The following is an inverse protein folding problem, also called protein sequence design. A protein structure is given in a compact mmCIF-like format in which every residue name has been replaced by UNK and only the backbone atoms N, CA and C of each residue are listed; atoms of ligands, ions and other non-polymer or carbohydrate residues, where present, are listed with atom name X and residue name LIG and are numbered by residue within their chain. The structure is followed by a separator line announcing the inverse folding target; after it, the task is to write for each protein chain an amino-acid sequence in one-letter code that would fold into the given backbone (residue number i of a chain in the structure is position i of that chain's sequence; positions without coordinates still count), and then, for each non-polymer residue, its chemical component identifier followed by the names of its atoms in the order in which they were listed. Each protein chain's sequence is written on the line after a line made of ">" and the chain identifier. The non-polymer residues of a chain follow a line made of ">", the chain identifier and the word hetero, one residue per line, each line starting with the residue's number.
data_IF_656594896162
#
_entry.id   IF_656594896162
#
_cell.length_a   1.000
_cell.length_b   1.000
_cell.length_c   1.000
_cell.angle_alpha   90.00
_cell.angle_beta   90.00
_cell.angle_gamma   90.00
#
_symmetry.space_group_name_H-M   'P 1'
#
loop_
_entity.id
_entity.type
_entity.pdbx_description
1 polymer ?
#
# COMPACT_ATOMS: atom_id res chain seq x y z
N UNK A 1 -28.44 58.23 18.96
CA UNK A 1 -27.35 57.92 18.30
C UNK A 1 -27.08 56.62 18.98
N UNK A 2 -27.01 55.20 18.12
CA UNK A 2 -27.01 54.12 18.47
C UNK A 2 -25.42 53.97 17.50
N UNK A 3 -23.90 53.18 18.42
CA UNK A 3 -23.10 52.75 17.38
C UNK A 3 -23.03 51.97 17.25
N UNK A 4 -22.73 51.37 15.84
CA UNK A 4 -22.20 50.72 14.81
C UNK A 4 -22.12 49.31 15.73
N UNK A 5 -22.35 48.08 15.82
CA UNK A 5 -22.58 47.10 16.05
C UNK A 5 -20.70 46.09 15.16
N UNK A 6 -19.93 45.66 15.93
CA UNK A 6 -19.10 45.43 15.64
C UNK A 6 -18.92 44.13 15.05
N UNK A 7 -18.53 43.19 13.62
CA UNK A 7 -18.63 42.57 12.78
C UNK A 7 -18.19 41.47 13.81
N UNK A 8 -19.03 39.72 13.62
CA UNK A 8 -18.22 39.01 14.28
C UNK A 8 -16.50 38.75 13.98
N UNK A 9 -16.06 38.27 14.93
CA UNK A 9 -14.99 37.24 14.20
C UNK A 9 -15.05 36.33 14.28
N UNK A 10 -14.30 36.39 12.71
CA UNK A 10 -14.07 35.17 12.19
C UNK A 10 -13.25 33.96 12.85
N UNK A 11 -13.51 32.84 13.35
CA UNK A 11 -13.40 31.87 14.56
C UNK A 11 -11.76 31.41 13.18
N UNK A 12 -10.94 31.02 13.93
CA UNK A 12 -9.74 30.36 13.37
C UNK A 12 -10.09 29.11 12.98
N UNK A 13 -10.08 28.86 11.51
CA UNK A 13 -10.70 27.61 10.88
C UNK A 13 -9.03 26.71 11.51
N UNK A 14 -9.09 25.59 11.89
CA UNK A 14 -8.47 24.83 12.52
C UNK A 14 -7.79 24.15 11.34
N UNK A 15 -6.55 24.40 11.30
CA UNK A 15 -5.77 23.96 9.74
C UNK A 15 -5.58 22.48 10.23
N UNK A 16 -6.51 21.75 10.67
CA UNK A 16 -6.48 20.14 10.61
C UNK A 16 -6.71 19.50 9.34
N UNK A 17 -6.42 19.29 8.61
CA UNK A 17 -7.01 18.90 6.84
C UNK A 17 -5.65 19.00 6.22
N UNK A 18 -4.70 18.89 6.99
CA UNK A 18 -3.36 18.14 6.37
C UNK A 18 -3.47 16.24 5.76
N UNK A 19 -3.98 16.49 3.93
CA UNK A 19 -4.50 15.71 3.58
C UNK A 19 -3.01 14.28 3.98
N UNK A 20 -4.02 13.66 5.19
CA UNK A 20 -2.61 12.56 5.26
C UNK A 20 -3.22 11.60 4.17
N UNK A 21 -1.89 11.55 3.30
CA UNK A 21 -2.14 11.09 1.63
C UNK A 21 -2.36 9.51 2.13
N UNK A 22 -3.01 9.21 2.69
CA UNK A 22 -3.86 7.64 2.30
C UNK A 22 -3.60 7.48 1.25
N UNK A 23 -2.29 6.55 0.71
CA UNK A 23 -2.06 5.92 -0.32
C UNK A 23 -3.51 5.12 -0.54
N UNK A 24 -4.53 5.49 -0.98
CA UNK A 24 -5.01 4.95 -1.16
C UNK A 24 -4.66 3.76 -2.45
N UNK A 25 -4.50 3.11 -2.70
CA UNK A 25 -4.11 1.86 -3.94
C UNK A 25 -5.38 2.26 -4.69
N UNK A 26 -5.91 2.37 -5.89
CA UNK A 26 -6.90 2.28 -6.73
C UNK A 26 -7.03 0.72 -6.76
N UNK A 27 -6.55 -0.19 -6.67
CA UNK A 27 -6.73 -1.55 -6.98
C UNK A 27 -7.60 -2.03 -5.77
N UNK A 28 -8.30 -1.10 -5.06
CA UNK A 28 -9.43 -1.77 -4.04
C UNK A 28 -10.88 -1.36 -5.08
N UNK A 29 -10.88 -0.73 -6.06
CA UNK A 29 -12.08 -0.69 -6.75
C UNK A 29 -12.63 -2.22 -7.12
N UNK A 30 -13.56 -2.66 -6.79
CA UNK A 30 -14.17 -4.10 -7.14
C UNK A 30 -14.98 -3.80 -8.01
N UNK A 31 -13.97 -4.39 -9.43
CA UNK A 31 -13.92 -4.30 -10.49
C UNK A 31 -15.14 -5.22 -10.99
N UNK A 32 -15.40 -6.80 -10.48
CA UNK A 32 -16.11 -7.07 -10.45
C UNK A 32 -16.97 -8.04 -9.53
N UNK A 33 -18.07 -6.61 -8.93
CA UNK A 33 -18.82 -6.59 -8.01
C UNK A 33 -18.97 -7.60 -6.93
N UNK A 34 -17.75 -8.18 -6.28
CA UNK A 34 -17.57 -8.76 -5.50
C UNK A 34 -17.54 -9.99 -5.48
N UNK A 35 -17.04 -11.06 -4.14
CA UNK A 35 -16.71 -12.75 -4.93
C UNK A 35 -15.69 -13.36 -4.44
N UNK A 36 -15.39 -14.24 -4.94
CA UNK A 36 -14.42 -14.85 -5.02
C UNK A 36 -13.36 -14.67 -5.94
N UNK A 37 -14.33 -14.40 -7.64
CA UNK A 37 -13.60 -13.68 -8.68
C UNK A 37 -12.75 -12.28 -8.36
N UNK A 38 -13.41 -11.59 -7.76
CA UNK A 38 -12.80 -10.49 -7.23
C UNK A 38 -11.79 -10.30 -6.16
N UNK A 39 -11.19 -11.16 -5.56
CA UNK A 39 -10.57 -11.57 -4.81
C UNK A 39 -9.09 -12.32 -5.97
N UNK A 40 -9.64 -13.40 -6.60
CA UNK A 40 -8.32 -13.63 -7.42
C UNK A 40 -8.15 -12.75 -8.21
N UNK A 41 -8.85 -12.00 -8.62
CA UNK A 41 -8.17 -11.29 -10.06
C UNK A 41 -7.75 -9.90 -8.99
N UNK A 42 -7.63 -9.22 -7.86
CA UNK A 42 -7.32 -8.22 -7.22
C UNK A 42 -5.72 -8.86 -7.07
N UNK A 43 -5.92 -10.29 -5.81
CA UNK A 43 -4.72 -10.95 -6.12
C UNK A 43 -3.72 -11.04 -6.96
N UNK A 44 -4.21 -11.70 -8.02
CA UNK A 44 -3.28 -11.47 -9.53
C UNK A 44 -2.89 -10.22 -9.72
N UNK A 45 -3.58 -9.38 -9.70
CA UNK A 45 -2.75 -7.57 -10.24
C UNK A 45 -2.06 -7.17 -9.20
N UNK A 46 -2.72 -7.54 -7.92
CA UNK A 46 -1.55 -7.10 -7.02
C UNK A 46 -0.48 -7.53 -6.99
N UNK A 47 0.22 -8.74 -7.24
CA UNK A 47 1.40 -10.01 -7.62
C UNK A 47 2.01 -9.22 -8.28
N UNK A 48 0.95 -9.24 -9.77
CA UNK A 48 1.91 -8.63 -10.79
C UNK A 48 3.07 -7.60 -11.12
N UNK A 49 1.87 -6.47 -9.92
CA UNK A 49 2.13 -4.96 -9.53
C UNK A 49 3.49 -5.46 -8.89
N UNK A 50 3.54 -6.04 -7.15
CA UNK A 50 4.37 -6.37 -6.73
C UNK A 50 5.98 -6.86 -6.94
N UNK A 51 5.22 -7.44 -8.65
CA UNK A 51 6.64 -8.41 -8.97
C UNK A 51 6.80 -7.20 -9.73
N UNK A 52 6.64 -6.46 -10.84
CA UNK A 52 7.35 -5.46 -11.52
C UNK A 52 8.04 -4.23 -10.63
N UNK A 53 7.11 -4.41 -9.52
CA UNK A 53 8.03 -3.21 -8.66
C UNK A 53 9.32 -3.77 -8.18
N UNK A 54 9.53 -5.03 -7.19
CA UNK A 54 10.47 -5.67 -6.63
C UNK A 54 11.62 -6.01 -7.70
N UNK A 55 11.07 -6.65 -8.80
CA UNK A 55 11.77 -6.90 -10.15
C UNK A 55 12.65 -5.66 -10.21
N UNK A 56 12.08 -4.12 -10.61
CA UNK A 56 13.00 -2.98 -10.60
C UNK A 56 14.16 -2.73 -9.38
N UNK A 57 13.24 -2.83 -8.36
CA UNK A 57 13.88 -2.63 -7.00
C UNK A 57 15.48 -3.60 -6.50
N UNK A 58 15.07 -4.58 -7.45
CA UNK A 58 16.10 -6.07 -7.48
C UNK A 58 17.29 -5.63 -8.39
N UNK A 59 16.95 -5.10 -9.92
CA UNK A 59 17.31 -5.03 -10.96
C UNK A 59 18.50 -3.87 -10.42
N UNK A 60 17.89 -2.28 -10.02
CA UNK A 60 18.46 -1.05 -9.63
C UNK A 60 19.44 -1.58 -8.22
N UNK A 61 18.70 -2.51 -7.47
CA UNK A 61 19.57 -2.66 -5.99
C UNK A 61 21.59 -3.65 -6.30
N UNK A 62 20.89 -5.06 -6.82
CA UNK A 62 21.56 -6.15 -6.73
C UNK A 62 22.14 -6.23 -8.68
N UNK A 63 21.63 -5.47 -9.14
CA UNK A 63 22.28 -5.47 -10.65
C UNK A 63 21.34 -6.92 -11.85
N UNK A 64 21.72 -7.38 -12.52
CA UNK A 64 20.58 -8.17 -13.45
C UNK A 64 20.48 -9.66 -12.70
N UNK A 65 19.41 -9.82 -12.38
CA UNK A 65 18.14 -10.57 -11.74
C UNK A 65 17.13 -11.23 -12.45
N UNK A 66 17.56 -12.41 -12.64
CA UNK A 66 15.66 -13.17 -13.51
C UNK A 66 14.72 -12.79 -12.66
N UNK A 67 13.63 -12.34 -13.42
CA UNK A 67 12.27 -11.45 -12.99
C UNK A 67 11.79 -12.84 -12.24
N UNK A 68 11.76 -13.81 -12.83
CA UNK A 68 10.81 -15.42 -11.68
C UNK A 68 11.73 -15.42 -10.44
N UNK A 69 12.37 -14.56 -9.98
CA UNK A 69 12.64 -14.32 -8.79
C UNK A 69 11.37 -13.37 -7.85
N UNK A 70 11.49 -12.03 -8.64
CA UNK A 70 10.62 -11.25 -8.22
C UNK A 70 8.77 -11.85 -8.43
N UNK A 71 8.80 -12.49 -9.79
CA UNK A 71 7.42 -13.28 -9.76
C UNK A 71 7.00 -13.95 -8.56
N UNK A 72 8.07 -14.95 -7.58
CA UNK A 72 8.29 -16.21 -6.98
C UNK A 72 7.60 -15.37 -5.35
N UNK A 73 8.83 -14.15 -5.16
CA UNK A 73 8.61 -13.47 -4.21
C UNK A 73 6.90 -12.47 -3.59
N UNK A 74 6.88 -12.13 -5.27
CA UNK A 74 5.78 -11.03 -4.61
C UNK A 74 4.52 -11.52 -4.35
N UNK A 75 3.75 -12.74 -4.29
CA UNK A 75 2.75 -13.47 -4.35
C UNK A 75 2.95 -13.31 -2.77
N UNK A 76 3.40 -13.87 -1.49
CA UNK A 76 3.62 -13.76 -0.62
C UNK A 76 3.07 -12.49 0.29
N UNK A 77 3.78 -11.20 0.04
CA UNK A 77 3.18 -9.83 0.32
C UNK A 77 1.88 -9.65 -0.05
N UNK A 78 1.44 -10.01 -1.36
CA UNK A 78 0.34 -9.73 -1.86
C UNK A 78 -1.07 -10.31 -1.21
N UNK A 79 -1.04 -11.20 -0.67
CA UNK A 79 -1.57 -12.59 -0.14
C UNK A 79 -1.76 -11.95 1.39
N UNK A 80 -0.57 -11.62 2.11
CA UNK A 80 -0.86 -10.93 3.06
C UNK A 80 -1.27 -9.67 3.37
N UNK A 81 -1.82 -9.05 2.69
CA UNK A 81 -1.99 -7.61 2.55
C UNK A 81 -3.70 -7.65 2.23
N UNK A 82 -3.77 -8.40 1.39
CA UNK A 82 -5.40 -8.89 0.91
C UNK A 82 -5.88 -9.47 2.13
N UNK A 83 -5.67 -10.28 2.85
CA UNK A 83 -5.94 -10.94 3.69
C UNK A 83 -6.42 -9.87 4.93
N UNK A 84 -5.15 -9.35 5.22
CA UNK A 84 -5.56 -8.01 6.25
C UNK A 84 -6.39 -7.56 5.68
N UNK A 85 -7.13 -7.24 4.25
CA UNK A 85 -7.67 -5.62 3.92
C UNK A 85 -8.99 -6.20 4.35
N UNK A 86 -9.33 -7.81 3.78
CA UNK A 86 -10.36 -8.30 4.23
C UNK A 86 -10.70 -8.74 5.62
N UNK A 87 -9.73 -8.92 6.61
CA UNK A 87 -9.75 -8.68 7.97
C UNK A 87 -10.62 -7.62 8.06
N UNK A 88 -9.82 -6.45 8.13
CA UNK A 88 -10.09 -5.06 8.54
C UNK A 88 -11.73 -4.55 7.87
N UNK A 89 -12.25 -5.25 7.05
CA UNK A 89 -13.97 -4.96 6.57
C UNK A 89 -14.92 -6.27 6.99
N UNK A 90 -14.15 -6.83 7.95
CA UNK A 90 -14.83 -7.79 8.20
C UNK A 90 -15.78 -7.45 10.33
N UNK A 91 -16.47 -7.74 10.47
CA UNK A 91 -17.11 -7.48 11.83
C UNK A 91 -16.01 -8.08 13.00
N UNK A 92 -15.68 -9.00 12.57
CA UNK A 92 -14.27 -9.10 13.50
C UNK A 92 -13.40 -7.57 13.96
N UNK A 93 -13.12 -7.12 12.75
CA UNK A 93 -12.14 -5.64 13.30
C UNK A 93 -13.21 -4.36 13.74
N UNK A 94 -14.81 -4.86 14.01
CA UNK A 94 -15.15 -3.74 14.56
C UNK A 94 -15.01 -2.87 16.46
N UNK A 95 -14.59 -1.96 16.32
CA UNK A 95 -14.30 -1.39 17.66
C UNK A 95 -12.31 -0.81 17.26
N UNK A 96 -11.78 -1.47 16.07
CA UNK A 96 -10.64 -1.45 16.16
C UNK A 96 -10.26 0.08 15.27
N UNK A 97 -9.50 1.04 16.02
CA UNK A 97 -8.96 2.09 15.52
C UNK A 97 -8.36 1.84 14.08
N UNK A 98 -9.20 2.49 13.07
CA UNK A 98 -8.88 2.33 11.33
C UNK A 98 -6.92 2.78 11.20
N UNK A 99 -6.55 4.13 12.06
CA UNK A 99 -5.57 4.11 11.62
C UNK A 99 -4.67 2.86 11.96
N UNK A 100 -4.25 1.88 13.33
CA UNK A 100 -3.85 0.80 13.66
C UNK A 100 -4.04 0.02 12.84
N UNK A 101 -5.39 -0.10 12.08
CA UNK A 101 -5.20 -1.53 11.39
C UNK A 101 -4.87 -1.07 9.95
N UNK A 102 -4.40 -0.15 9.26
CA UNK A 102 -3.42 0.59 7.84
C UNK A 102 -1.88 0.56 8.81
N UNK A 103 -1.87 0.72 10.11
CA UNK A 103 -0.70 0.16 10.56
C UNK A 103 -0.04 -1.17 10.57
N UNK A 104 -1.06 -1.63 10.91
CA UNK A 104 -0.91 -3.07 10.78
C UNK A 104 -0.92 -4.08 9.72
N UNK A 105 -1.48 -3.71 8.62
CA UNK A 105 -1.02 -4.23 7.51
C UNK A 105 -0.65 -3.69 6.84
N UNK A 106 -0.02 -2.11 6.98
CA UNK A 106 1.48 -1.99 6.17
C UNK A 106 2.70 -2.94 6.67
N UNK A 107 3.00 -2.80 8.49
CA UNK A 107 3.95 -3.63 8.93
C UNK A 107 4.00 -5.04 8.59
N UNK A 108 2.85 -5.53 8.73
CA UNK A 108 2.79 -7.35 8.40
C UNK A 108 3.13 -7.49 7.17
N UNK A 109 2.54 -6.47 5.94
CA UNK A 109 3.14 -6.77 4.56
C UNK A 109 4.55 -6.70 4.22
N UNK A 110 5.22 -5.36 5.53
CA UNK A 110 6.88 -5.03 5.18
C UNK A 110 7.32 -6.36 5.62
N UNK A 111 7.31 -7.23 6.49
CA UNK A 111 7.51 -8.31 7.03
C UNK A 111 7.52 -9.39 6.58
N UNK A 112 6.49 -9.67 6.01
CA UNK A 112 6.40 -10.78 4.43
C UNK A 112 6.99 -10.76 3.66
N UNK A 113 7.13 -9.28 3.03
CA UNK A 113 7.74 -9.28 1.99
C UNK A 113 9.05 -9.27 2.39
N UNK A 114 9.77 -8.81 3.14
CA UNK A 114 11.37 -9.01 3.65
C UNK A 114 11.84 -10.55 4.58
N UNK A 115 10.48 -11.00 4.89
CA UNK A 115 10.85 -12.70 4.62
C UNK A 115 10.73 -13.38 3.61
N UNK A 116 10.14 -13.25 2.22
CA UNK A 116 9.84 -13.45 0.74
C UNK A 116 11.13 -12.92 -0.28
N UNK A 117 11.66 -11.66 -0.05
CA UNK A 117 12.53 -11.39 -0.26
C UNK A 117 14.13 -12.40 0.01
N UNK A 118 14.15 -12.51 1.72
CA UNK A 118 15.20 -13.03 1.96
C UNK A 118 15.52 -14.40 1.74
N UNK A 119 14.49 -14.92 1.33
CA UNK A 119 14.35 -16.37 1.55
C UNK A 119 15.13 -16.31 -0.58
N UNK A 120 13.55 -16.28 -1.26
CA UNK A 120 13.80 -15.87 -2.28
C UNK A 120 15.27 -15.72 -3.12
N UNK A 121 15.98 -14.40 -2.58
CA UNK A 121 16.69 -13.67 -3.24
C UNK A 121 18.00 -14.47 -2.36
N UNK A 122 18.03 -15.46 -1.24
CA UNK A 122 19.12 -15.98 -0.25
C UNK A 122 19.77 -14.86 0.57
N UNK A 123 19.30 -13.59 0.78
CA UNK A 123 19.71 -12.34 1.32
C UNK A 123 20.03 -13.02 2.64
N UNK A 124 21.07 -12.26 3.65
CA UNK A 124 21.11 -12.20 4.98
C UNK A 124 19.49 -10.53 4.84
N UNK A 125 18.53 -10.95 6.19
CA UNK A 125 17.47 -10.27 6.74
C UNK A 125 18.32 -8.63 6.78
N UNK A 126 19.36 -8.62 6.99
CA UNK A 126 20.14 -7.32 7.26
C UNK A 126 20.12 -6.32 5.64
N UNK A 127 20.60 -7.42 4.45
CA UNK A 127 20.51 -7.10 3.26
C UNK A 127 19.52 -7.00 2.85
N UNK A 128 18.52 -7.86 3.18
CA UNK A 128 17.21 -7.64 2.48
C UNK A 128 16.32 -6.10 2.72
N UNK A 129 16.69 -5.33 3.63
CA UNK A 129 15.59 -4.50 4.34
C UNK A 129 15.93 -3.16 3.07
N UNK A 130 17.22 -3.01 2.53
CA UNK A 130 17.38 -2.14 1.85
C UNK A 130 16.92 -1.85 0.79
N UNK A 131 16.70 -3.40 -0.03
CA UNK A 131 15.64 -3.73 -1.40
C UNK A 131 14.38 -3.59 -1.15
N UNK A 132 13.80 -4.13 0.04
CA UNK A 132 12.49 -4.09 0.66
C UNK A 132 11.92 -2.63 0.52
N UNK A 133 12.50 -1.58 1.60
CA UNK A 133 12.08 -0.45 1.48
C UNK A 133 12.38 0.25 -0.09
N UNK A 134 13.61 0.25 -0.75
CA UNK A 134 13.26 0.77 -2.39
C UNK A 134 12.41 -0.26 -2.86
N UNK A 135 12.18 -1.69 -3.00
CA UNK A 135 10.35 -2.01 -3.72
C UNK A 135 9.40 -1.50 -3.14
N UNK A 136 9.56 -1.06 -1.80
CA UNK A 136 8.00 -0.07 -1.36
C UNK A 136 8.23 1.58 -1.86
N UNK A 137 9.42 2.08 -2.25
CA UNK A 137 9.69 3.20 -2.71
C UNK A 137 9.14 3.28 -3.93
N UNK A 138 9.52 2.18 -4.87
CA UNK A 138 9.14 2.05 -6.04
C UNK A 138 7.29 1.64 -6.32
N UNK A 139 6.84 0.81 -6.17
CA UNK A 139 5.75 1.05 -5.24
C UNK A 139 4.85 2.10 -5.13
N UNK A 140 5.22 2.70 -3.83
CA UNK A 140 4.59 3.94 -4.25
C UNK A 140 4.74 4.62 -5.35
N UNK A 141 5.57 5.22 -5.87
CA UNK A 141 5.85 6.43 -6.96
C UNK A 141 4.89 5.76 -8.29
N UNK A 142 4.90 4.27 -8.54
CA UNK A 142 4.09 3.60 -9.63
C UNK A 142 3.11 3.69 -9.35
N UNK A 143 2.46 2.97 -7.68
CA UNK A 143 1.28 3.34 -7.52
C UNK A 143 0.47 5.16 -7.48
N UNK A 144 1.19 5.89 -7.52
CA UNK A 144 0.54 7.06 -7.16
C UNK A 144 0.59 7.68 -8.83
N UNK A 145 1.83 7.39 -9.93
CA UNK A 145 1.44 7.47 -11.16
C UNK A 145 0.32 6.77 -11.84
N UNK A 146 0.56 5.83 -11.50
CA UNK A 146 -1.09 4.90 -11.73
C UNK A 146 -2.08 5.66 -11.56
N UNK A 147 -2.11 5.67 -10.41
CA UNK A 147 -3.63 6.26 -9.53
C UNK A 147 -3.92 7.90 -10.01
N UNK A 148 -2.55 8.43 -10.46
CA UNK A 148 -3.29 9.40 -11.10
C UNK A 148 -3.52 9.65 -13.05
N UNK A 149 -2.82 8.82 -13.83
CA UNK A 149 -3.03 8.35 -15.06
C UNK A 149 -4.40 7.72 -15.37
N UNK A 150 -4.95 6.62 -14.72
CA UNK A 150 -6.39 6.28 -14.44
C UNK A 150 -7.33 7.27 -13.65
N UNK A 151 -6.98 8.31 -13.54
CA UNK A 151 -7.83 9.64 -12.56
C UNK A 151 -9.05 9.12 -11.68
N UNK A 152 -8.28 7.92 -10.72
CA UNK A 152 -8.72 7.67 -9.31
C UNK A 152 -8.05 8.10 -8.18
N UNK A 153 -7.08 9.15 -8.39
CA UNK A 153 -5.98 9.93 -7.58
C UNK A 153 -6.64 11.61 -7.63
#
# INVERSE_FOLDING_TARGET
>A
MVPPSAPPFASPHPLSSLPFLLVHFPLQADATGGGILALVVTFLLTSLFYAVTLHLAATFFIGDVPSQRAATAAPVPALVSLLLQQYGRSDAAVGVDPSLLVGLVVFATLVADLLAVSFVYRLKLRSAIPLVLLHFGFAAVLGVALGNLLGVL
#
